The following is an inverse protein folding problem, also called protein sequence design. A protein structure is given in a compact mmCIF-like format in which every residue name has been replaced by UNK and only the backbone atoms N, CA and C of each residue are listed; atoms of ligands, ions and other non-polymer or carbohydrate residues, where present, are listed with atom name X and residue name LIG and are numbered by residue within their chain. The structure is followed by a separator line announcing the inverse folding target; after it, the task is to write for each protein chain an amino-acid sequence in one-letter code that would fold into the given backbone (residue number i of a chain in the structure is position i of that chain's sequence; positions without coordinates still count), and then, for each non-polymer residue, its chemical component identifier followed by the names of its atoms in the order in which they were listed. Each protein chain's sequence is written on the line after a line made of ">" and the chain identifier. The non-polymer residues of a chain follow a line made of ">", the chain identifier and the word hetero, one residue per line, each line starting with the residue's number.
data_IF_376546247091
#
_entry.id   IF_376546247091
#
_cell.length_a   1.000
_cell.length_b   1.000
_cell.length_c   1.000
_cell.angle_alpha   90.00
_cell.angle_beta   90.00
_cell.angle_gamma   90.00
#
_symmetry.space_group_name_H-M   'P 1'
#
loop_
_entity.id
_entity.type
_entity.pdbx_description
1 polymer ?
#
# COMPACT_ATOMS: atom_id res chain seq x y z
N UNK A 1 19.43 14.70 -3.35
CA UNK A 1 19.30 14.25 -4.90
C UNK A 1 18.77 14.56 -5.68
N UNK A 2 17.30 14.56 -5.25
CA UNK A 2 16.19 15.17 -6.17
C UNK A 2 15.85 16.64 -6.20
N UNK A 3 16.78 17.48 -5.17
CA UNK A 3 16.68 19.16 -5.09
C UNK A 3 17.78 19.29 -5.71
N UNK A 4 19.13 18.60 -6.88
CA UNK A 4 20.18 18.89 -6.81
C UNK A 4 20.25 18.56 -8.36
N UNK A 5 18.66 18.13 -9.01
CA UNK A 5 18.88 17.44 -10.48
C UNK A 5 17.27 18.18 -11.27
N UNK A 6 16.22 17.76 -10.39
CA UNK A 6 15.16 18.13 -11.14
C UNK A 6 14.16 19.46 -10.42
N UNK A 7 14.86 20.40 -9.83
CA UNK A 7 14.15 21.36 -9.41
C UNK A 7 12.55 21.13 -8.54
N UNK A 8 12.13 20.30 -8.51
CA UNK A 8 10.81 19.66 -7.75
C UNK A 8 10.97 19.71 -6.29
N UNK A 9 10.33 20.89 -5.99
CA UNK A 9 9.92 21.53 -4.29
C UNK A 9 9.77 20.17 -3.04
N UNK A 10 10.87 20.10 -2.31
CA UNK A 10 10.38 18.77 -1.07
C UNK A 10 9.03 18.58 -0.69
N UNK A 11 8.32 20.16 -0.58
CA UNK A 11 7.01 20.23 -0.46
C UNK A 11 6.31 19.26 -1.57
N UNK A 12 6.44 19.58 -2.73
CA UNK A 12 5.56 18.81 -3.32
C UNK A 12 5.60 17.42 -3.73
N UNK A 13 6.81 16.90 -3.60
CA UNK A 13 7.70 15.62 -3.42
C UNK A 13 7.01 14.42 -2.02
N UNK A 14 6.62 15.50 -1.14
CA UNK A 14 5.76 14.79 0.13
C UNK A 14 4.41 14.95 -0.24
N UNK A 15 3.86 16.03 -0.52
CA UNK A 15 2.56 15.67 -0.84
C UNK A 15 1.75 14.80 -1.81
N UNK A 16 2.59 14.72 -2.51
CA UNK A 16 2.34 13.44 -3.90
C UNK A 16 2.60 12.30 -3.01
N UNK A 17 3.47 11.70 -2.39
CA UNK A 17 3.77 10.53 -1.68
C UNK A 17 2.60 10.14 -0.92
N UNK A 18 2.18 11.43 -0.03
CA UNK A 18 1.15 11.20 0.97
C UNK A 18 -0.09 10.94 -0.13
N UNK A 19 -0.36 11.73 -0.83
CA UNK A 19 -1.42 11.80 -1.61
C UNK A 19 -1.24 10.09 -2.40
N UNK A 20 -0.75 9.64 -3.13
CA UNK A 20 -0.41 8.45 -3.82
C UNK A 20 -0.82 7.04 -2.47
N UNK A 21 -0.27 7.64 -1.21
CA UNK A 21 -0.11 6.43 -0.76
C UNK A 21 -1.41 6.30 0.44
N UNK A 22 -2.20 7.41 0.12
CA UNK A 22 -3.67 7.69 0.49
C UNK A 22 -4.53 6.84 -0.15
N UNK A 23 -4.42 7.51 -1.71
CA UNK A 23 -5.44 6.51 -2.78
C UNK A 23 -4.89 5.51 -2.74
N UNK A 24 -3.81 4.85 -2.39
CA UNK A 24 -2.94 2.94 -2.83
C UNK A 24 -4.15 1.98 -1.86
N UNK A 25 -3.72 2.72 -0.43
CA UNK A 25 -4.49 2.28 0.87
C UNK A 25 -6.00 2.19 1.07
N UNK A 26 -6.58 3.36 -0.04
CA UNK A 26 -8.30 3.63 0.49
C UNK A 26 -8.63 2.52 -0.93
N UNK A 27 -7.74 1.98 -1.85
CA UNK A 27 -7.92 1.09 -2.87
C UNK A 27 -8.21 -0.17 -2.40
N UNK A 28 -7.04 -0.30 -1.34
CA UNK A 28 -6.88 -1.75 -0.57
C UNK A 28 -7.89 -2.35 0.10
N UNK A 29 -9.07 -1.12 0.55
CA UNK A 29 -9.97 -0.94 1.49
C UNK A 29 -11.35 -1.70 0.78
N UNK A 30 -11.03 -0.82 -0.40
CA UNK A 30 -12.70 -1.81 -1.36
C UNK A 30 -11.57 -2.96 -1.72
N UNK A 31 -10.55 -2.67 -1.96
CA UNK A 31 -10.47 -4.71 -2.70
C UNK A 31 -10.09 -5.38 -1.32
N UNK A 32 -10.19 -5.61 -0.58
CA UNK A 32 -10.74 -5.96 0.84
C UNK A 32 -12.15 -6.17 1.14
N UNK A 33 -12.51 -5.41 0.98
CA UNK A 33 -14.10 -6.00 1.17
C UNK A 33 -14.74 -6.68 0.27
N UNK A 34 -14.31 -6.62 -0.91
CA UNK A 34 -15.00 -6.79 -1.84
C UNK A 34 -14.30 -8.91 -1.94
N UNK A 35 -12.89 -8.56 -1.39
CA UNK A 35 -12.55 -10.24 -1.33
C UNK A 35 -13.41 -10.92 0.02
N UNK A 36 -13.46 -9.94 1.30
CA UNK A 36 -14.44 -10.21 2.23
C UNK A 36 -15.85 -10.59 2.03
N UNK A 37 -16.75 -10.00 1.16
CA UNK A 37 -18.01 -10.61 0.16
C UNK A 37 -18.15 -11.95 -0.49
N UNK A 38 -16.95 -11.98 -0.71
CA UNK A 38 -16.48 -13.21 -1.56
C UNK A 38 -16.17 -14.06 -0.91
N UNK A 39 -15.76 -14.18 0.10
CA UNK A 39 -15.45 -15.19 1.60
C UNK A 39 -16.64 -15.66 2.00
N UNK A 40 -17.39 -14.78 2.47
CA UNK A 40 -18.97 -14.69 3.13
C UNK A 40 -20.03 -15.42 1.86
N UNK A 41 -19.96 -15.59 0.89
CA UNK A 41 -20.46 -16.11 -0.23
C UNK A 41 -19.73 -17.68 -0.36
N UNK A 42 -18.43 -18.11 0.42
CA UNK A 42 -18.37 -18.96 -0.11
C UNK A 42 -18.31 -20.10 0.74
N UNK A 43 -18.89 -21.07 0.74
CA UNK A 43 -19.73 -22.03 1.70
C UNK A 43 -18.24 -23.23 2.35
N UNK A 44 -17.08 -22.98 1.24
CA UNK A 44 -15.68 -23.88 1.46
C UNK A 44 -15.15 -23.58 3.01
N UNK A 45 -15.48 -22.28 3.40
CA UNK A 45 -15.04 -21.62 5.07
C UNK A 45 -15.62 -21.97 6.01
N UNK A 46 -15.24 -22.27 7.13
CA UNK A 46 -15.52 -22.66 8.58
C UNK A 46 -16.16 -20.98 8.55
N UNK A 47 -17.36 -21.15 9.93
CA UNK A 47 -17.76 -19.73 9.90
C UNK A 47 -16.65 -18.90 10.89
N UNK A 48 -15.78 -19.88 11.71
CA UNK A 48 -14.66 -19.08 12.54
C UNK A 48 -13.59 -18.12 11.83
N UNK A 49 -13.43 -18.78 10.44
CA UNK A 49 -12.87 -18.10 9.62
C UNK A 49 -13.36 -17.29 8.58
N UNK A 50 -14.62 -17.08 8.77
CA UNK A 50 -15.33 -15.87 8.49
C UNK A 50 -15.56 -14.69 9.64
N UNK A 51 -15.57 -15.46 10.47
CA UNK A 51 -15.87 -14.00 11.53
C UNK A 51 -13.99 -13.65 12.09
N UNK A 52 -13.55 -14.17 11.70
CA UNK A 52 -11.93 -13.85 11.94
C UNK A 52 -11.35 -12.71 11.01
N UNK A 53 -11.95 -13.13 9.69
CA UNK A 53 -11.52 -11.96 8.66
C UNK A 53 -12.19 -10.89 8.54
N UNK A 54 -13.70 -10.96 8.83
CA UNK A 54 -13.97 -10.02 9.09
C UNK A 54 -13.94 -8.77 10.12
N UNK A 55 -13.89 -9.59 11.74
CA UNK A 55 -12.98 -8.73 12.47
C UNK A 55 -11.59 -7.77 12.00
N UNK A 56 -10.73 -8.65 11.44
CA UNK A 56 -9.57 -8.15 11.00
C UNK A 56 -9.67 -7.08 9.60
N UNK A 57 -10.73 -6.81 9.00
CA UNK A 57 -11.02 -6.03 7.92
C UNK A 57 -11.85 -4.45 8.83
N UNK A 58 -12.66 -5.21 9.97
CA UNK A 58 -13.12 -4.34 10.47
C UNK A 58 -12.10 -3.56 11.41
N UNK A 59 -11.19 -4.23 11.72
CA UNK A 59 -9.97 -3.36 12.63
C UNK A 59 -9.08 -2.69 11.28
N UNK A 60 -8.93 -3.31 10.63
CA UNK A 60 -8.13 -2.49 9.51
C UNK A 60 -8.92 -1.21 8.85
N UNK A 61 -9.86 -1.43 8.63
CA UNK A 61 -10.74 -0.31 8.12
C UNK A 61 -10.77 0.46 8.88
N UNK A 62 -11.26 0.57 10.25
CA UNK A 62 -11.16 1.26 11.31
C UNK A 62 -9.74 2.33 11.66
N UNK A 63 -8.88 1.41 11.53
CA UNK A 63 -7.46 2.33 11.73
C UNK A 63 -6.89 2.69 10.67
N UNK A 64 -7.15 2.47 9.72
CA UNK A 64 -7.38 3.29 8.18
C UNK A 64 -8.15 4.70 8.27
N UNK A 65 -9.30 4.47 9.03
CA UNK A 65 -10.36 5.75 8.87
C UNK A 65 -9.82 6.72 9.74
N UNK A 66 -9.44 5.86 11.46
CA UNK A 66 -8.67 7.06 12.35
C UNK A 66 -7.48 7.39 11.39
N UNK A 67 -6.82 7.03 11.04
CA UNK A 67 -5.39 7.83 10.08
C UNK A 67 -5.73 8.74 9.46
N UNK A 68 -7.09 8.28 8.82
CA UNK A 68 -7.52 9.49 7.14
C UNK A 68 -8.32 10.53 8.16
N UNK A 69 -8.70 10.41 8.72
CA UNK A 69 -9.46 11.77 9.82
C UNK A 69 -8.57 12.11 10.59
N UNK A 70 -7.22 11.59 11.45
CA UNK A 70 -6.08 12.41 11.61
C UNK A 70 -5.43 13.06 10.93
N UNK A 71 -5.31 12.79 9.70
CA UNK A 71 -5.04 13.31 8.59
C UNK A 71 -5.54 15.03 8.01
N UNK A 72 -7.46 14.42 8.01
CA UNK A 72 -8.11 14.94 7.13
C UNK A 72 -8.55 16.57 8.49
N UNK A 73 -8.84 15.96 9.77
CA UNK A 73 -9.05 16.80 10.59
C UNK A 73 -7.98 17.90 10.68
N UNK A 74 -7.11 18.21 10.61
CA UNK A 74 -5.50 18.61 11.12
C UNK A 74 -5.53 18.64 12.78
N UNK A 75 -5.66 17.28 13.38
CA UNK A 75 -5.38 17.20 14.63
C UNK A 75 -4.26 17.41 14.87
N UNK A 76 -3.64 17.26 14.44
CA UNK A 76 -1.68 18.10 14.21
C UNK A 76 -1.84 19.79 14.52
N UNK A 77 -2.55 20.71 13.93
CA UNK A 77 -2.83 22.01 13.96
C UNK A 77 -3.49 22.13 15.36
N UNK A 78 -4.39 21.49 15.65
CA UNK A 78 -5.32 21.87 16.91
C UNK A 78 -4.31 21.16 18.10
N UNK A 79 -3.63 20.44 18.24
CA UNK A 79 -2.81 19.80 18.95
C UNK A 79 -1.19 20.91 19.04
N UNK A 80 -0.96 21.61 17.92
CA UNK A 80 0.23 22.42 18.02
C UNK A 80 -0.49 23.64 18.03
N UNK A 81 -1.49 24.06 17.59
CA UNK A 81 -2.25 25.39 18.36
C UNK A 81 -2.71 25.13 20.37
N UNK A 82 -2.55 23.67 20.84
CA UNK A 82 -2.49 24.12 21.96
C UNK A 82 -1.03 23.93 22.96
N UNK A 83 -0.47 22.80 22.02
CA UNK A 83 1.35 23.53 22.75
C UNK A 83 1.96 24.64 22.66
N UNK A 84 1.58 25.33 21.55
CA UNK A 84 2.54 26.71 20.78
C UNK A 84 2.33 27.57 21.97
N UNK A 85 1.70 27.53 23.35
CA UNK A 85 2.15 28.41 24.60
C UNK A 85 3.51 27.95 24.98
N UNK A 86 4.10 26.97 24.55
CA UNK A 86 5.30 26.24 25.32
C UNK A 86 6.57 26.55 24.35
N UNK A 87 7.78 26.83 24.88
CA UNK A 87 9.23 27.02 23.96
C UNK A 87 9.59 26.63 22.35
N UNK A 88 8.67 25.80 21.93
CA UNK A 88 9.23 25.02 20.36
C UNK A 88 8.49 25.84 19.77
N UNK A 89 7.87 26.47 19.59
CA UNK A 89 6.59 27.67 18.76
C UNK A 89 7.70 27.23 17.14
N UNK A 90 8.72 28.61 17.90
CA UNK A 90 9.77 29.19 16.40
C UNK A 90 10.49 27.95 15.36
N UNK A 91 10.70 26.58 16.14
CA UNK A 91 11.68 25.68 15.14
C UNK A 91 10.26 24.54 14.28
N UNK A 92 9.48 24.79 14.82
CA UNK A 92 8.27 24.08 14.11
C UNK A 92 7.67 24.52 13.05
N UNK A 93 7.61 26.15 13.03
CA UNK A 93 6.93 26.76 12.21
C UNK A 93 7.59 26.59 10.45
N UNK A 94 8.16 26.48 10.40
CA UNK A 94 9.12 25.78 8.80
C UNK A 94 8.48 25.05 8.32
N UNK A 95 8.02 23.10 9.04
CA UNK A 95 7.85 22.38 7.99
C UNK A 95 6.33 22.36 8.63
N UNK A 96 5.39 23.60 9.08
CA UNK A 96 3.79 23.55 9.50
C UNK A 96 3.29 24.28 8.03
N UNK A 97 4.38 25.12 7.78
CA UNK A 97 3.42 25.47 6.60
C UNK A 97 3.53 24.90 5.50
N UNK A 98 4.16 24.28 5.32
CA UNK A 98 4.83 22.52 4.31
C UNK A 98 3.50 21.77 4.05
N UNK A 99 2.57 21.35 5.38
CA UNK A 99 1.60 20.66 5.47
C UNK A 99 0.27 21.12 5.41
N UNK A 100 0.62 22.87 5.55
CA UNK A 100 -0.92 23.34 4.95
C UNK A 100 -0.77 23.36 3.65
N UNK A 101 -0.18 23.61 2.86
CA UNK A 101 -0.30 23.32 0.98
C UNK A 101 -0.50 22.19 0.50
N UNK A 102 0.11 21.10 1.31
CA UNK A 102 -0.32 19.30 1.15
C UNK A 102 -2.23 19.33 1.42
N UNK A 103 -2.38 19.97 2.37
CA UNK A 103 -4.39 19.79 2.44
C UNK A 103 -4.84 20.57 1.40
N UNK A 104 -4.49 21.83 1.04
CA UNK A 104 -5.10 22.37 0.38
C UNK A 104 -4.98 22.21 -1.36
N UNK A 105 -4.45 21.17 -1.44
CA UNK A 105 -4.29 20.73 -2.70
C UNK A 105 -4.62 19.47 -2.49
N UNK A 106 -5.02 18.60 -1.24
CA UNK A 106 -5.82 17.38 -1.32
C UNK A 106 -7.18 18.19 -1.56
N UNK A 107 -7.85 19.32 -1.17
CA UNK A 107 -8.73 19.50 -1.19
C UNK A 107 -9.50 20.24 -1.95
N UNK A 108 -8.31 20.59 -3.34
CA UNK A 108 -8.69 21.11 -4.84
C UNK A 108 -8.44 19.51 -5.45
N UNK A 109 -7.77 18.32 -5.05
CA UNK A 109 -7.77 16.87 -5.24
C UNK A 109 -9.12 16.41 -5.50
N UNK A 110 -10.02 16.12 -4.09
CA UNK A 110 -10.94 16.00 -3.49
C UNK A 110 -12.55 16.75 -4.54
N UNK A 111 -12.16 18.20 -4.90
CA UNK A 111 -12.77 18.42 -5.57
C UNK A 111 -13.12 18.32 -6.83
N UNK A 112 -11.85 18.12 -7.37
CA UNK A 112 -12.02 17.33 -8.92
C UNK A 112 -12.41 16.21 -9.13
N UNK A 113 -14.07 15.27 -8.80
CA UNK A 113 -14.45 14.58 -9.22
C UNK A 113 -13.70 13.30 -9.70
N UNK A 114 -13.22 13.82 -11.14
CA UNK A 114 -12.83 12.97 -12.25
C UNK A 114 -11.58 13.08 -11.80
N UNK A 115 -10.39 13.52 -11.47
CA UNK A 115 -9.36 13.17 -10.87
C UNK A 115 -8.71 12.27 -10.02
N UNK A 116 -10.00 12.23 -9.01
CA UNK A 116 -9.80 11.22 -7.66
C UNK A 116 -10.15 10.10 -8.56
N UNK A 117 -11.27 10.29 -8.99
CA UNK A 117 -11.71 8.93 -9.66
C UNK A 117 -10.67 7.92 -10.82
N UNK A 118 -10.31 8.83 -11.86
CA UNK A 118 -9.03 8.38 -12.45
C UNK A 118 -7.84 7.85 -11.45
N UNK A 119 -7.31 8.18 -10.54
CA UNK A 119 -6.41 7.86 -9.61
C UNK A 119 -6.91 6.91 -9.09
N UNK A 120 -8.24 6.56 -8.22
CA UNK A 120 -8.57 5.66 -7.96
C UNK A 120 -9.03 4.89 -8.38
N UNK A 121 -9.10 4.75 -9.68
CA UNK A 121 -9.22 3.34 -10.48
C UNK A 121 -8.48 3.34 -10.95
N UNK A 122 -6.66 4.11 -11.32
CA UNK A 122 -5.68 3.26 -11.71
C UNK A 122 -5.07 2.72 -10.90
N UNK A 123 -5.23 3.28 -9.33
CA UNK A 123 -4.96 2.67 -8.07
C UNK A 123 -5.76 1.24 -8.00
N UNK A 124 -7.04 1.57 -8.04
CA UNK A 124 -7.30 -0.12 -7.82
C UNK A 124 -7.34 -1.12 -9.16
N UNK A 125 -6.79 -0.63 -10.18
CA UNK A 125 -6.87 -1.54 -11.50
C UNK A 125 -5.14 -2.68 -10.76
N UNK A 126 -4.21 -1.90 -9.95
CA UNK A 126 -3.01 -2.54 -9.89
C UNK A 126 -3.06 -3.73 -9.03
N UNK A 127 -4.66 -3.56 -8.46
CA UNK A 127 -4.79 -5.15 -7.60
C UNK A 127 -5.04 -6.42 -8.30
N UNK A 128 -5.99 -6.13 -8.98
CA UNK A 128 -6.53 -7.48 -9.85
C UNK A 128 -5.06 -8.07 -10.41
N UNK A 129 -4.07 -7.44 -10.65
CA UNK A 129 -2.92 -8.11 -11.24
C UNK A 129 -1.98 -9.11 -10.24
N UNK A 130 -2.42 -8.79 -8.72
CA UNK A 130 -1.95 -9.88 -7.73
C UNK A 130 -2.68 -10.96 -7.64
N UNK A 131 -4.06 -10.92 -7.82
CA UNK A 131 -5.03 -11.80 -7.92
C UNK A 131 -4.79 -12.80 -9.07
N UNK A 132 -4.57 -12.35 -10.20
CA UNK A 132 -4.54 -12.68 -11.84
C UNK A 132 -3.04 -13.27 -11.63
N UNK A 133 -2.18 -13.06 -10.51
CA UNK A 133 -0.66 -13.94 -10.48
C UNK A 133 -1.13 -14.85 -9.92
N UNK A 134 -1.76 -15.00 -8.75
CA UNK A 134 -2.61 -16.23 -8.11
C UNK A 134 -2.67 -17.38 -8.44
N UNK A 135 -3.77 -16.74 -9.43
CA UNK A 135 -4.96 -17.18 -10.36
C UNK A 135 -3.95 -18.62 -11.62
N UNK A 136 -3.08 -17.57 -11.95
CA UNK A 136 -2.39 -18.34 -12.89
C UNK A 136 -1.14 -19.59 -12.38
N UNK A 137 -0.49 -18.95 -10.95
CA UNK A 137 0.49 -20.05 -10.52
C UNK A 137 -0.14 -21.11 -9.74
N UNK A 138 -1.76 -20.99 -9.15
CA UNK A 138 -2.44 -22.35 -9.16
C UNK A 138 -2.95 -22.66 -10.18
N UNK A 139 -3.14 -22.41 -11.45
CA UNK A 139 -3.18 -23.24 -12.64
C UNK A 139 -2.17 -24.16 -12.65
N UNK A 140 -0.71 -23.35 -12.78
CA UNK A 140 0.79 -23.92 -12.81
C UNK A 140 0.82 -25.18 -12.53
N UNK A 141 0.59 -25.05 -11.04
CA UNK A 141 0.57 -25.99 -10.05
C UNK A 141 -0.25 -27.05 -9.55
N UNK A 142 -1.10 -26.96 -11.36
CA UNK A 142 -2.00 -27.98 -11.28
C UNK A 142 -3.27 -27.99 -9.98
N UNK A 143 -3.70 -27.03 -9.44
CA UNK A 143 -4.40 -27.20 -8.58
C UNK A 143 -5.42 -25.88 -8.66
N UNK A 144 -6.34 -25.96 -9.82
CA UNK A 144 -7.14 -24.63 -10.24
C UNK A 144 -8.13 -24.36 -9.24
N UNK A 145 -8.00 -22.93 -8.56
CA UNK A 145 -8.73 -22.44 -7.89
C UNK A 145 -10.05 -21.57 -8.62
N UNK A 146 -11.07 -20.95 -7.86
CA UNK A 146 -12.00 -20.34 -8.88
C UNK A 146 -11.38 -18.62 -8.42
N UNK A 147 -11.69 -17.59 -9.67
CA UNK A 147 -11.21 -16.66 -9.41
C UNK A 147 -11.52 -15.69 -8.00
N UNK A 148 -12.47 -16.27 -7.29
CA UNK A 148 -12.88 -15.88 -5.59
C UNK A 148 -12.11 -16.19 -4.69
N UNK A 149 -11.58 -17.29 -5.00
CA UNK A 149 -10.57 -18.37 -4.00
C UNK A 149 -9.10 -17.14 -4.22
N UNK A 150 -8.97 -17.01 -5.46
CA UNK A 150 -7.49 -16.46 -5.94
C UNK A 150 -8.09 -14.59 -5.20
N UNK A 151 -8.71 -13.99 -5.29
CA UNK A 151 -9.14 -12.68 -4.83
C UNK A 151 -9.04 -12.90 -3.37
N UNK A 152 -9.31 -13.82 -2.82
CA UNK A 152 -9.42 -13.91 -1.25
C UNK A 152 -8.11 -14.21 -1.06
N UNK A 153 -7.60 -15.01 -1.74
CA UNK A 153 -5.87 -15.37 -1.19
C UNK A 153 -4.86 -14.24 -1.47
N UNK A 154 -5.43 -13.34 -2.22
CA UNK A 154 -4.57 -12.04 -2.34
C UNK A 154 -5.05 -10.91 -1.52
N UNK A 155 -6.61 -10.75 -1.02
CA UNK A 155 -6.93 -9.97 0.02
C UNK A 155 -6.39 -10.01 1.28
N UNK A 156 -6.41 -10.93 1.91
CA UNK A 156 -5.29 -11.73 3.19
C UNK A 156 -3.96 -11.28 2.83
N UNK A 157 -3.00 -11.76 2.25
CA UNK A 157 -1.91 -11.27 1.58
C UNK A 157 -1.55 -10.00 1.93
N UNK A 158 -2.66 -8.84 1.33
CA UNK A 158 -2.52 -7.90 1.52
C UNK A 158 -2.84 -7.23 3.06
N UNK A 159 -3.90 -7.34 3.56
CA UNK A 159 -4.26 -6.88 5.35
C UNK A 159 -3.35 -7.54 5.76
N UNK A 160 -2.57 -8.82 5.76
CA UNK A 160 -1.26 -9.17 6.62
C UNK A 160 -0.14 -8.04 6.56
N UNK A 161 0.67 -7.86 4.92
CA UNK A 161 1.15 -6.81 4.38
C UNK A 161 1.20 -5.35 5.52
N UNK A 162 -0.08 -4.73 5.15
CA UNK A 162 -0.41 -3.59 5.54
C UNK A 162 -0.25 -3.66 7.19
N UNK A 163 -1.17 -4.86 8.07
CA UNK A 163 -1.31 -4.92 9.38
C UNK A 163 0.60 -4.72 9.77
N UNK A 164 1.52 -5.47 9.45
CA UNK A 164 3.11 -6.32 9.70
C UNK A 164 3.79 -4.79 9.51
N UNK A 165 3.22 -3.90 8.45
CA UNK A 165 4.14 -2.90 8.28
C UNK A 165 5.23 -2.23 8.89
N UNK A 166 5.40 -2.94 10.22
CA UNK A 166 6.51 -1.90 11.14
C UNK A 166 7.52 -3.91 10.83
N UNK A 167 7.55 -5.08 10.51
CA UNK A 167 7.89 -5.85 10.30
C UNK A 167 9.17 -5.48 8.78
N UNK A 168 10.31 -5.53 9.14
CA UNK A 168 11.22 -5.35 7.37
C UNK A 168 10.89 -6.45 6.57
N UNK A 169 10.74 -6.12 5.34
CA UNK A 169 10.58 -7.04 4.39
C UNK A 169 9.26 -8.57 4.62
N UNK A 170 8.62 -8.05 6.09
CA UNK A 170 7.56 -8.95 6.35
C UNK A 170 7.82 -10.33 6.34
N UNK A 171 9.47 -11.03 6.80
CA UNK A 171 9.90 -12.37 6.99
C UNK A 171 9.38 -13.01 7.81
N UNK A 172 8.70 -14.16 7.51
CA UNK A 172 7.54 -15.02 8.11
C UNK A 172 6.21 -14.75 8.43
N UNK A 173 5.80 -13.42 8.38
CA UNK A 173 4.38 -13.34 8.43
C UNK A 173 3.53 -12.89 7.35
N UNK A 174 4.29 -12.92 5.86
CA UNK A 174 3.75 -13.17 4.60
C UNK A 174 3.63 -14.78 3.88
N UNK A 175 4.53 -15.70 4.37
CA UNK A 175 4.81 -16.73 4.46
C UNK A 175 4.15 -17.76 5.06
N UNK A 176 4.07 -17.27 6.48
CA UNK A 176 2.88 -18.28 7.86
C UNK A 176 1.36 -18.04 7.08
N UNK A 177 0.89 -16.59 6.80
CA UNK A 177 -0.65 -16.41 6.42
C UNK A 177 -0.87 -17.12 4.72
N UNK A 178 0.25 -17.09 4.08
CA UNK A 178 -0.04 -17.81 2.79
C UNK A 178 -0.08 -19.23 2.78
N UNK A 179 0.66 -20.00 3.58
CA UNK A 179 0.69 -21.32 3.98
C UNK A 179 -0.56 -21.66 4.60
N UNK A 180 -1.18 -21.00 5.96
CA UNK A 180 -2.36 -21.33 6.09
C UNK A 180 -4.01 -21.09 5.29
N UNK A 181 -3.47 -20.10 4.87
CA UNK A 181 -4.43 -19.68 3.60
C UNK A 181 -4.56 -20.89 2.64
N UNK A 182 -3.14 -21.47 2.46
CA UNK A 182 -3.08 -22.47 1.44
C UNK A 182 -3.78 -23.90 1.89
N UNK A 183 -3.42 -24.19 3.07
CA UNK A 183 -3.63 -25.30 3.64
C UNK A 183 -5.33 -25.14 3.64
N UNK A 184 -6.11 -24.08 4.04
CA UNK A 184 -7.40 -23.75 4.18
C UNK A 184 -8.24 -24.11 3.17
N UNK A 185 -7.73 -23.34 2.16
CA UNK A 185 -7.99 -23.40 0.67
C UNK A 185 -8.54 -24.49 -0.15
N UNK A 186 -6.81 -25.47 0.13
CA UNK A 186 -6.84 -26.36 -0.80
C UNK A 186 -6.05 -27.70 -0.63
N UNK A 187 -6.39 -27.73 1.27
CA UNK A 187 -5.71 -28.61 1.77
C UNK A 187 -4.54 -29.06 1.42
N UNK A 188 -3.74 -28.54 1.24
CA UNK A 188 -2.56 -28.45 1.18
C UNK A 188 -1.31 -26.96 1.38
N UNK A 189 -0.41 -27.54 2.54
CA UNK A 189 0.38 -26.46 2.78
C UNK A 189 1.80 -26.47 1.60
N UNK A 190 1.81 -26.63 1.04
CA UNK A 190 2.64 -27.34 0.46
C UNK A 190 2.72 -26.22 -0.83
N UNK A 191 1.25 -26.13 -1.52
CA UNK A 191 0.67 -24.88 -2.29
C UNK A 191 0.68 -23.83 -1.81
N UNK A 192 0.79 -23.10 -0.65
CA UNK A 192 0.28 -21.99 0.05
C UNK A 192 2.19 -21.71 0.27
N UNK A 193 2.93 -22.75 0.75
CA UNK A 193 4.29 -22.37 0.73
C UNK A 193 5.09 -21.98 -0.90
N UNK A 194 4.49 -22.76 -2.14
CA UNK A 194 4.96 -22.54 -3.11
C UNK A 194 4.80 -21.10 -3.54
N UNK A 195 3.28 -20.81 -3.52
CA UNK A 195 2.91 -19.19 -3.72
C UNK A 195 4.18 -17.90 -3.36
N UNK A 196 4.35 -18.26 -1.80
CA UNK A 196 5.03 -17.77 -0.77
C UNK A 196 6.21 -17.23 -1.70
N UNK A 197 7.03 -18.36 -1.74
CA UNK A 197 8.17 -18.58 -2.52
C UNK A 197 8.47 -18.02 -3.69
N UNK A 198 7.45 -18.06 -4.85
CA UNK A 198 7.38 -17.41 -6.17
C UNK A 198 7.19 -16.08 -6.14
N UNK A 199 6.45 -15.64 -4.97
CA UNK A 199 6.13 -14.13 -4.89
C UNK A 199 7.47 -13.71 -4.59
N UNK A 200 8.09 -14.37 -3.54
CA UNK A 200 9.49 -13.77 -2.97
C UNK A 200 10.50 -13.80 -3.87
N UNK A 201 10.83 -14.70 -4.71
CA UNK A 201 11.73 -14.46 -5.76
C UNK A 201 11.93 -13.48 -6.85
N UNK A 202 10.25 -13.26 -7.41
CA UNK A 202 9.96 -12.03 -8.11
C UNK A 202 10.05 -10.97 -7.43
N UNK A 203 9.45 -10.40 -6.15
CA UNK A 203 9.95 -9.48 -5.26
C UNK A 203 11.28 -8.90 -5.47
N UNK A 204 12.37 -9.81 -5.45
CA UNK A 204 13.56 -9.81 -5.17
C UNK A 204 14.32 -9.50 -6.58
N UNK A 205 13.95 -9.99 -7.51
CA UNK A 205 13.84 -9.38 -8.96
C UNK A 205 13.72 -8.66 -9.47
N UNK A 206 12.74 -7.75 -9.23
CA UNK A 206 12.72 -6.09 -8.69
C UNK A 206 13.51 -5.21 -8.70
N UNK A 207 13.23 -6.23 -7.55
CA UNK A 207 14.29 -4.83 -6.78
C UNK A 207 15.93 -5.52 -7.46
N UNK A 208 16.56 -6.25 -7.46
CA UNK A 208 17.96 -5.79 -8.03
C UNK A 208 18.08 -5.48 -10.02
N UNK A 209 17.00 -5.65 -10.56
CA UNK A 209 16.28 -4.71 -11.75
C UNK A 209 16.27 -3.19 -11.76
N UNK A 210 15.50 -2.46 -10.35
CA UNK A 210 15.69 -1.41 -9.71
C UNK A 210 17.21 -0.85 -9.63
N UNK A 211 17.53 -1.97 -9.11
CA UNK A 211 19.10 -1.14 -8.63
C UNK A 211 20.31 -1.84 -9.94
N UNK A 212 19.83 -2.24 -10.57
CA UNK A 212 20.91 -1.99 -11.78
C UNK A 212 20.92 -1.05 -12.84
N UNK A 213 19.16 -0.61 -13.23
CA UNK A 213 18.76 0.67 -13.77
C UNK A 213 19.56 1.47 -13.21
N UNK A 214 18.85 1.47 -11.11
CA UNK A 214 19.66 2.63 -11.05
C UNK A 214 21.70 3.02 -11.27
N UNK A 215 21.93 1.89 -11.16
CA UNK A 215 23.29 1.65 -10.82
C UNK A 215 23.98 2.61 -12.98
N UNK A 216 23.10 2.00 -13.68
CA UNK A 216 23.38 2.29 -15.21
C UNK A 216 23.51 3.70 -15.43
N UNK A 217 22.27 4.37 -14.69
CA UNK A 217 21.92 5.88 -14.73
C UNK A 217 22.88 6.25 -13.95
N UNK A 218 23.62 6.35 -12.55
CA UNK A 218 24.48 6.86 -11.90
C UNK A 218 25.78 7.02 -12.16
N UNK A 219 26.01 5.89 -13.27
CA UNK A 219 27.33 6.13 -13.94
C UNK A 219 27.98 7.28 -14.97
N UNK A 220 26.61 7.75 -15.30
CA UNK A 220 26.90 8.58 -16.43
C UNK A 220 27.69 10.06 -15.88
N UNK A 221 28.27 10.28 -16.50
CA UNK A 221 29.22 11.48 -15.92
C UNK A 221 28.00 12.69 -16.04
N UNK A 222 28.07 13.64 -14.73
CA UNK A 222 26.62 14.59 -15.30
C UNK A 222 27.41 15.88 -16.20
N UNK A 223 26.79 16.22 -17.33
CA UNK A 223 27.07 17.32 -18.06
C UNK A 223 27.81 18.76 -16.67
N UNK A 224 28.83 19.31 -17.12
CA UNK A 224 29.34 20.26 -16.40
C UNK A 224 28.05 21.45 -16.91
N UNK A 225 27.28 22.17 -15.56
CA UNK A 225 26.65 23.02 -15.33
C UNK A 225 26.99 24.51 -16.02
N UNK A 226 26.40 24.76 -17.03
CA UNK A 226 26.77 25.91 -18.19
C UNK A 226 25.98 27.06 -17.36
N UNK A 227 26.29 27.36 -16.85
CA UNK A 227 25.81 28.83 -15.49
C UNK A 227 26.35 29.86 -15.21
N UNK A 228 28.19 29.28 -15.81
CA UNK A 228 29.02 30.97 -15.53
C UNK A 228 29.67 31.27 -17.04
N UNK A 229 29.07 31.77 -17.65
CA UNK A 229 29.73 32.76 -18.15
C UNK A 229 29.06 34.05 -18.19
#
# INVERSE_FOLDING_TARGET
>A
MLKTHYQISYKETSASIILTKTLNTASLVFFAIIGFFLLLASPKFSNSFKTFTGLSLAIFSSCILIFFLIQRFRLSSRIVNRLGHSFLGDRLAKPLENLRSVDDRLGEFYRNLPLFRNGLIVGFLNWPLGVLEIYVLMEFLQHPISFADAWLFDSVAQLVRAGTFFIPANIGTLEGSLVLLGASLTGSLELGLAISVIRRVKDILWIILGLLIWWLFSLRPTLPDRSSK
#
